data_IF_975971833219
#
_entry.id   IF_975971833219
#
_cell.length_a   1.000
_cell.length_b   1.000
_cell.length_c   1.000
_cell.angle_alpha   90.00
_cell.angle_beta   90.00
_cell.angle_gamma   90.00
#
_symmetry.space_group_name_H-M   'P 1'
#
loop_
_entity.id
_entity.type
_entity.pdbx_description
1 polymer ?
#
# COMPACT_ATOMS: atom_id res chain seq x y z
N UNK A 1 -2.38 22.89 8.22
CA UNK A 1 -1.55 22.23 7.76
C UNK A 1 -1.47 20.37 7.11
N UNK A 2 -1.45 20.06 8.74
CA UNK A 2 -1.44 18.57 9.02
C UNK A 2 -2.34 17.87 8.10
N UNK A 3 -4.09 18.25 8.51
CA UNK A 3 -4.61 17.53 7.19
C UNK A 3 -4.16 17.78 5.54
N UNK A 4 -4.02 18.73 5.11
CA UNK A 4 -3.37 18.77 4.05
C UNK A 4 -2.28 17.59 3.68
N UNK A 5 -1.43 17.69 4.64
CA UNK A 5 -0.25 16.73 3.97
C UNK A 5 -0.96 15.35 4.36
N UNK A 6 -1.50 15.01 5.27
CA UNK A 6 -1.92 13.69 5.14
C UNK A 6 -3.02 13.19 4.30
N UNK A 7 -4.11 14.15 4.00
CA UNK A 7 -4.53 13.79 2.44
C UNK A 7 -3.62 13.99 1.24
N UNK A 8 -2.55 14.43 0.82
CA UNK A 8 -1.86 14.76 -0.41
C UNK A 8 -0.65 13.57 -0.28
N UNK A 9 -0.69 13.40 0.79
CA UNK A 9 0.67 12.02 0.87
C UNK A 9 -0.09 10.74 1.04
N UNK A 10 -1.45 10.46 1.93
CA UNK A 10 -2.20 9.46 1.72
C UNK A 10 -2.84 8.93 0.14
N UNK A 11 -3.02 10.57 -0.36
CA UNK A 11 -3.71 10.19 -2.20
C UNK A 11 -2.69 9.60 -2.89
N UNK A 12 -1.21 10.07 -2.87
CA UNK A 12 -0.16 9.75 -3.29
C UNK A 12 0.15 7.85 -3.09
N UNK A 13 -0.35 7.60 -1.71
CA UNK A 13 0.02 6.20 -1.51
C UNK A 13 -1.22 5.57 -2.16
N UNK A 14 -2.43 5.51 -2.05
CA UNK A 14 -3.51 5.34 -2.41
C UNK A 14 -3.05 5.63 -4.49
N UNK A 15 -2.91 5.74 -4.72
CA UNK A 15 -2.52 5.95 -6.07
C UNK A 15 -1.82 4.85 -6.59
N UNK A 16 -0.31 5.49 -5.73
CA UNK A 16 0.69 4.32 -6.05
C UNK A 16 0.85 3.09 -5.67
N UNK A 17 -0.07 2.25 -4.47
CA UNK A 17 -0.49 0.84 -4.27
C UNK A 17 -1.40 0.69 -5.63
N UNK A 18 -2.57 1.50 -6.19
CA UNK A 18 -3.36 0.86 -6.56
C UNK A 18 -2.87 0.78 -8.28
N UNK A 19 -1.74 1.59 -9.07
CA UNK A 19 -0.97 1.36 -9.68
C UNK A 19 -0.22 -0.08 -10.36
N UNK A 20 0.34 0.09 -8.67
CA UNK A 20 1.50 -0.79 -8.70
C UNK A 20 0.99 -2.51 -9.12
N UNK A 21 -0.15 -2.90 -8.11
CA UNK A 21 -1.04 -3.67 -8.14
C UNK A 21 -1.62 -3.99 -9.60
N UNK A 22 -2.34 -2.60 -9.98
CA UNK A 22 -2.94 -2.71 -11.61
C UNK A 22 -1.57 -3.26 -12.55
N UNK A 23 -0.44 -2.83 -12.57
CA UNK A 23 0.21 -3.40 -13.30
C UNK A 23 0.56 -4.60 -13.54
N UNK A 24 0.72 -4.91 -11.95
CA UNK A 24 1.10 -6.80 -11.50
C UNK A 24 0.12 -7.59 -11.66
N UNK A 25 -1.13 -7.30 -11.54
CA UNK A 25 -2.12 -7.95 -12.17
C UNK A 25 -2.32 -7.98 -13.66
N UNK A 26 -1.62 -6.81 -14.24
CA UNK A 26 -1.93 -6.54 -15.56
C UNK A 26 -0.77 -8.17 -16.31
N UNK A 27 0.41 -7.92 -15.72
CA UNK A 27 1.14 -8.86 -16.04
C UNK A 27 1.13 -10.47 -15.47
N UNK A 28 0.36 -10.88 -14.64
CA UNK A 28 -0.15 -12.34 -14.14
C UNK A 28 -1.51 -12.57 -14.31
N UNK A 29 -1.92 -11.29 -15.75
CA UNK A 29 -3.31 -12.19 -16.26
C UNK A 29 -3.62 -13.65 -16.45
N UNK A 30 -2.46 -14.35 -17.17
CA UNK A 30 -2.45 -15.38 -17.46
C UNK A 30 -2.62 -16.68 -16.40
N UNK A 31 -1.75 -16.43 -15.02
CA UNK A 31 -2.28 -17.03 -14.08
C UNK A 31 -3.49 -16.90 -13.53
N UNK A 32 -4.10 -15.84 -13.46
CA UNK A 32 -5.98 -15.17 -13.07
C UNK A 32 -6.54 -16.31 -14.41
N UNK A 33 -6.32 -16.10 -15.41
CA UNK A 33 -6.80 -17.27 -16.41
C UNK A 33 -6.91 -18.51 -16.07
N UNK A 34 -5.76 -18.78 -15.85
CA UNK A 34 -5.27 -20.12 -15.46
C UNK A 34 -6.24 -20.85 -14.04
N UNK A 35 -6.50 -20.34 -13.08
CA UNK A 35 -7.65 -20.49 -11.77
C UNK A 35 -8.15 -20.31 -12.45
N UNK A 36 -9.07 -19.22 -13.27
CA UNK A 36 -10.64 -20.18 -13.60
C UNK A 36 -10.45 -20.85 -14.91
N UNK A 37 -9.82 -21.73 -15.65
CA UNK A 37 -9.56 -22.65 -16.04
C UNK A 37 -9.87 -23.93 -15.01
N UNK A 38 -9.30 -23.80 -14.00
CA UNK A 38 -9.08 -24.77 -13.17
C UNK A 38 -10.83 -24.83 -12.08
N UNK A 39 -11.00 -23.62 -12.54
CA UNK A 39 -12.57 -23.65 -11.67
C UNK A 39 -12.53 -22.78 -10.19
N UNK A 40 -12.02 -21.81 -10.34
CA UNK A 40 -11.62 -20.99 -8.95
C UNK A 40 -12.70 -20.03 -9.43
N UNK A 41 -13.99 -19.52 -8.54
CA UNK A 41 -14.69 -18.62 -8.62
C UNK A 41 -14.04 -17.25 -8.51
N UNK A 42 -14.35 -16.55 -9.02
CA UNK A 42 -14.39 -14.76 -9.06
C UNK A 42 -14.46 -14.08 -8.08
N UNK A 43 -15.01 -14.83 -7.12
CA UNK A 43 -15.07 -14.24 -5.46
C UNK A 43 -13.86 -14.80 -5.18
N UNK A 44 -13.38 -15.38 -4.92
CA UNK A 44 -12.17 -16.25 -4.98
C UNK A 44 -11.08 -15.47 -5.17
N UNK A 45 -11.21 -15.18 -6.38
CA UNK A 45 -9.77 -14.41 -6.67
C UNK A 45 -9.83 -13.00 -6.48
N UNK A 46 -10.81 -12.56 -6.31
CA UNK A 46 -10.97 -10.98 -5.48
C UNK A 46 -11.02 -10.89 -4.61
N UNK A 47 -11.14 -11.75 -3.69
CA UNK A 47 -10.57 -12.08 -2.00
C UNK A 47 -8.85 -12.44 -1.83
N UNK A 48 -8.71 -13.02 -2.66
CA UNK A 48 -7.37 -13.18 -2.67
C UNK A 48 -6.58 -11.92 -3.12
N UNK A 49 -6.81 -11.27 -4.15
CA UNK A 49 -6.12 -9.51 -4.45
C UNK A 49 -6.83 -8.57 -3.43
N UNK A 50 -7.43 -8.76 -3.11
CA UNK A 50 -7.98 -7.96 -1.78
C UNK A 50 -6.58 -8.19 -0.84
N UNK A 51 -7.10 -9.37 -0.24
CA UNK A 51 -6.02 -9.75 0.82
C UNK A 51 -4.66 -9.49 0.47
N UNK A 52 -4.07 -9.80 -0.42
CA UNK A 52 -2.63 -9.43 -1.00
C UNK A 52 -2.26 -7.97 -1.22
N UNK A 53 -3.01 -6.73 -1.96
CA UNK A 53 -3.53 -5.31 -1.92
C UNK A 53 -3.24 -4.58 -0.41
N UNK A 54 -4.32 -5.16 0.66
CA UNK A 54 -4.04 -4.55 1.98
C UNK A 54 -2.92 -5.19 2.42
N UNK A 55 -2.41 -6.46 2.37
CA UNK A 55 -1.28 -7.11 3.16
C UNK A 55 0.04 -6.34 2.72
N UNK A 56 0.20 -6.32 1.42
CA UNK A 56 1.47 -5.41 0.47
C UNK A 56 1.26 -3.93 1.49
N UNK A 57 0.52 -3.18 0.91
CA UNK A 57 -0.01 -2.08 1.64
C UNK A 57 0.24 -2.10 3.46
N UNK A 58 0.12 -2.88 4.40
CA UNK A 58 0.56 -2.82 5.49
C UNK A 58 1.80 -3.15 5.90
N UNK A 59 2.15 -4.07 5.29
CA UNK A 59 3.97 -4.50 5.19
C UNK A 59 4.43 -2.90 4.89
N UNK A 60 3.98 -2.65 4.01
CA UNK A 60 5.31 -1.41 3.45
C UNK A 60 4.94 -0.44 4.33
N UNK A 61 3.53 -0.12 5.30
CA UNK A 61 3.51 1.40 6.09
C UNK A 61 4.20 0.85 7.29
N UNK A 62 4.43 -0.72 7.89
CA UNK A 62 5.41 -0.89 9.12
C UNK A 62 6.95 -0.86 8.87
N UNK A 63 7.15 -0.68 7.13
CA UNK A 63 8.57 -0.61 6.98
C UNK A 63 8.47 1.00 6.76
N UNK A 64 7.86 1.78 6.11
CA UNK A 64 7.75 3.27 5.89
C UNK A 64 7.83 3.97 7.92
N UNK A 65 6.85 3.41 8.26
CA UNK A 65 7.37 3.37 10.04
C UNK A 65 7.99 3.51 10.64
N UNK A 66 8.73 2.50 10.12
CA UNK A 66 10.06 2.36 11.05
C UNK A 66 11.16 2.72 10.26
N UNK A 67 11.22 2.93 9.16
CA UNK A 67 12.23 3.81 8.34
C UNK A 67 11.97 5.58 9.24
N UNK A 68 10.86 6.07 8.62
CA UNK A 68 10.45 7.49 9.39
C UNK A 68 10.52 7.69 10.88
N UNK A 69 10.64 6.58 11.65
CA UNK A 69 11.32 6.19 13.21
C UNK A 69 13.02 6.53 13.45
N UNK A 70 13.70 5.63 12.20
CA UNK A 70 14.78 5.79 12.22
C UNK A 70 15.02 7.18 11.95
N UNK A 71 14.60 7.92 11.06
CA UNK A 71 15.16 9.57 10.42
C UNK A 71 14.79 10.21 11.22
N UNK A 72 13.71 10.37 12.39
CA UNK A 72 12.95 11.35 13.47
C UNK A 72 14.19 11.04 14.46
N UNK A 73 14.94 10.14 14.80
CA UNK A 73 16.04 9.60 15.74
C UNK A 73 17.34 10.51 14.98
N UNK A 74 17.21 9.97 13.82
CA UNK A 74 18.74 10.52 13.37
C UNK A 74 18.53 12.20 13.44
N UNK A 75 17.62 12.30 12.47
CA UNK A 75 17.56 14.38 12.81
C UNK A 75 17.67 14.77 14.04
N UNK A 76 16.79 14.07 14.87
CA UNK A 76 17.47 14.66 16.33
C UNK A 76 19.11 14.75 16.82
N UNK A 77 19.49 13.66 16.21
CA UNK A 77 20.90 13.59 16.93
C UNK A 77 22.03 14.74 16.16
N UNK A 78 21.53 14.58 14.55
CA UNK A 78 22.26 15.46 13.99
C UNK A 78 21.92 17.39 14.41
N UNK A 79 20.92 17.46 14.78
CA UNK A 79 20.46 19.08 14.74
C UNK A 79 21.03 19.52 16.72
N UNK A 80 21.10 18.28 17.31
CA UNK A 80 21.85 18.39 18.97
C UNK A 80 23.03 18.84 18.77
N UNK A 81 23.95 18.13 17.53
CA UNK A 81 25.06 18.33 17.43
C UNK A 81 25.26 19.79 16.19
N UNK A 82 25.00 20.30 15.69
CA UNK A 82 25.01 21.45 14.54
C UNK A 82 24.36 22.57 15.16
N UNK A 83 23.12 22.59 16.23
CA UNK A 83 22.49 23.62 16.31
C UNK A 83 22.14 23.75 17.74
N UNK A 84 22.77 22.30 18.64
CA UNK A 84 22.33 22.80 19.85
C UNK A 84 21.12 22.89 20.67
N UNK A 85 20.29 22.40 19.95
CA UNK A 85 18.95 22.19 20.49
C UNK A 85 18.60 20.60 20.58
N UNK A 86 18.33 20.25 21.96
CA UNK A 86 18.22 18.56 22.33
C UNK A 86 17.00 18.05 21.72
N UNK A 87 15.91 18.50 20.94
CA UNK A 87 14.68 17.90 20.32
C UNK A 87 13.98 18.83 19.51
N UNK A 88 13.93 18.52 18.11
CA UNK A 88 12.54 19.41 17.41
C UNK A 88 11.34 18.12 17.19
N UNK A 89 11.90 16.90 16.59
CA UNK A 89 10.88 16.43 16.59
C UNK A 89 10.84 14.83 17.39
N UNK A 90 9.19 14.94 18.49
CA UNK A 90 8.97 14.05 18.92
C UNK A 90 8.17 12.77 18.54
N UNK A 91 8.49 11.48 18.76
CA UNK A 91 8.13 10.19 18.55
C UNK A 91 7.16 10.03 19.68
N UNK A 92 5.52 9.93 19.48
CA UNK A 92 4.99 9.73 20.54
C UNK A 92 3.95 8.33 19.93
N UNK A 93 3.74 6.86 20.71
CA UNK A 93 2.95 6.11 20.11
C UNK A 93 1.82 6.04 19.39
N UNK A 94 1.12 7.04 19.54
CA UNK A 94 -0.07 8.11 19.19
C UNK A 94 0.02 8.18 17.40
N UNK A 95 1.45 8.58 17.01
CA UNK A 95 1.37 9.02 16.21
C UNK A 95 1.91 7.80 15.27
N UNK A 96 2.83 6.20 15.68
CA UNK A 96 3.20 5.35 15.38
C UNK A 96 1.57 4.29 14.87
N UNK A 97 0.79 4.33 15.92
CA UNK A 97 -0.86 3.83 15.50
C UNK A 97 -1.40 4.44 14.14
N UNK A 98 -1.27 5.88 14.46
CA UNK A 98 -1.98 6.75 13.26
C UNK A 98 -1.65 6.64 11.89
N UNK A 99 -0.40 6.06 11.40
CA UNK A 99 0.43 6.09 10.78
C UNK A 99 -0.09 4.28 9.98
N UNK A 100 -0.18 3.70 10.50
CA UNK A 100 -0.47 1.84 10.75
C UNK A 100 -1.99 2.39 10.28
N UNK A 101 -2.73 3.08 11.04
CA UNK A 101 -3.62 2.92 10.71
C UNK A 101 -4.40 3.81 9.37
N UNK A 102 -3.83 4.79 8.68
CA UNK A 102 -3.15 5.39 7.72
C UNK A 102 -2.96 4.03 6.68
N UNK A 103 -1.88 3.35 7.03
CA UNK A 103 -1.34 2.39 5.85
C UNK A 103 -2.47 1.44 5.66
N UNK A 104 -3.19 1.17 6.26
CA UNK A 104 -4.84 0.27 6.23
C UNK A 104 -5.84 0.88 5.26
N UNK A 105 -5.63 2.10 5.68
CA UNK A 105 -6.90 3.07 4.80
C UNK A 105 -6.70 3.01 3.41
N UNK A 106 -4.67 2.87 3.57
CA UNK A 106 -4.28 3.69 1.76
C UNK A 106 -4.73 2.32 1.39
N UNK A 107 -4.62 0.95 1.68
CA UNK A 107 -4.75 -0.45 1.22
C UNK A 107 -6.30 -0.62 0.57
N UNK A 108 -7.08 -0.48 1.59
CA UNK A 108 -8.11 -0.45 1.80
C UNK A 108 -8.98 0.32 0.06
N UNK A 109 -8.50 1.76 0.67
CA UNK A 109 -8.81 2.73 -0.48
C UNK A 109 -8.00 2.58 -1.87
N UNK A 110 -7.30 1.59 -2.03
CA UNK A 110 -6.66 1.66 -3.17
C UNK A 110 -6.95 0.37 -3.88
N UNK A 111 -7.82 -0.52 -2.83
CA UNK A 111 -8.42 -2.10 -3.74
C UNK A 111 -9.31 -2.17 -4.61
N UNK A 112 -10.09 -1.29 -5.02
CA UNK A 112 -11.31 -0.63 -5.90
C UNK A 112 -10.70 -0.99 -7.06
N UNK A 113 -9.57 -0.57 -7.01
CA UNK A 113 -9.15 -0.54 -9.03
C UNK A 113 -8.41 -1.80 -9.20
N UNK A 114 -7.70 -2.27 -8.32
CA UNK A 114 -7.06 -3.83 -8.63
C UNK A 114 -8.29 -5.01 -8.53
N UNK A 115 -9.81 -4.45 -8.06
CA UNK A 115 -10.82 -5.71 -8.41
C UNK A 115 -11.40 -5.34 -9.35
N UNK A 116 -11.54 -4.11 -9.86
CA UNK A 116 -12.12 -4.09 -11.28
C UNK A 116 -11.37 -4.65 -12.53
N UNK A 117 -10.27 -5.09 -12.65
CA UNK A 117 -9.40 -5.31 -13.60
C UNK A 117 -9.05 -6.63 -13.06
N UNK A 118 -9.34 -7.25 -11.83
CA UNK A 118 -9.22 -8.71 -11.56
C UNK A 118 -10.92 -9.48 -12.56
N UNK A 119 -11.37 -8.88 -12.59
CA UNK A 119 -12.67 -9.23 -12.62
C UNK A 119 -13.18 -8.71 -14.38
N UNK A 120 -12.62 -8.13 -14.74
CA UNK A 120 -12.66 -8.28 -16.54
C UNK A 120 -11.64 -9.06 -16.92
N UNK A 121 -10.89 -9.57 -16.56
CA UNK A 121 -10.27 -10.67 -17.29
C UNK A 121 -11.14 -11.54 -17.82
N UNK A 122 -10.73 -11.48 -19.24
CA UNK A 122 -11.76 -12.76 -20.08
C UNK A 122 -10.50 -14.02 -19.82
N UNK A 123 -11.03 -15.05 -19.74
CA UNK A 123 -10.67 -16.28 -19.60
C UNK A 123 -10.19 -16.67 -20.83
N UNK A 124 -10.89 -16.93 -21.71
CA UNK A 124 -10.64 -17.04 -23.15
C UNK A 124 -10.04 -16.66 -23.94
N UNK A 125 -10.17 -15.31 -23.71
CA UNK A 125 -9.39 -14.25 -24.62
C UNK A 125 -8.60 -14.28 -24.22
N UNK A 126 -7.87 -14.37 -22.92
CA UNK A 126 -6.25 -14.65 -22.94
C UNK A 126 -5.30 -15.73 -22.94
N UNK A 127 -6.31 -17.33 -23.10
CA UNK A 127 -5.47 -18.30 -22.94
C UNK A 127 -5.13 -18.64 -24.55
N UNK A 128 -5.89 -17.83 -25.40
CA UNK A 128 -5.77 -18.47 -26.35
C UNK A 128 -5.03 -16.85 -27.62
N UNK A 129 -4.71 -16.40 -27.67
CA UNK A 129 -3.01 -15.04 -27.17
C UNK A 129 -1.94 -15.59 -27.26
#
# INVERSE_FOLDING_TARGET
>A
MALAATLVAGGIGVAFVATMMGLELTAGRQELAILGAVGFSVRARVIVVMAETITVAVLGGVLGVSLGSVGVVGLNVAIAEFVGVATLATLTPGIILYALATAVTVGVLATPYPLYLATQTDVLATLTR
#
